data_IF_066120889594
#
_entry.id   IF_066120889594
#
_cell.length_a   1.000
_cell.length_b   1.000
_cell.length_c   1.000
_cell.angle_alpha   90.00
_cell.angle_beta   90.00
_cell.angle_gamma   90.00
#
_symmetry.space_group_name_H-M   'P 1'
#
loop_
_entity.id
_entity.type
_entity.pdbx_description
1 polymer ?
#
# COMPACT_ATOMS: atom_id res chain seq x y z
N UNK A 1 -9.56 -14.11 -23.47
CA UNK A 1 -10.05 -13.57 -21.93
C UNK A 1 -9.06 -12.88 -21.72
N UNK A 2 -9.55 -11.56 -21.58
CA UNK A 2 -8.86 -10.62 -20.80
C UNK A 2 -8.58 -10.82 -19.35
N UNK A 3 -7.24 -11.21 -19.15
CA UNK A 3 -6.38 -11.15 -18.06
C UNK A 3 -6.24 -9.75 -17.67
N UNK A 4 -6.50 -9.02 -16.89
CA UNK A 4 -6.57 -9.34 -15.09
C UNK A 4 -7.37 -8.08 -14.68
N UNK A 5 -8.29 -8.61 -13.80
CA UNK A 5 -9.20 -7.34 -12.91
C UNK A 5 -8.16 -7.06 -11.64
N UNK A 6 -6.78 -6.50 -12.16
CA UNK A 6 -6.03 -6.03 -11.26
C UNK A 6 -6.26 -5.01 -10.53
N UNK A 7 -6.03 -4.40 -9.69
CA UNK A 7 -6.51 -2.98 -9.00
C UNK A 7 -4.46 -2.61 -7.86
N UNK A 8 -4.47 -1.62 -7.86
CA UNK A 8 -3.52 -0.94 -7.45
C UNK A 8 -3.56 -1.51 -6.42
N UNK A 9 -2.22 -2.05 -5.98
CA UNK A 9 -1.51 -2.52 -4.38
C UNK A 9 -2.38 -4.18 -4.58
N UNK A 10 -2.67 -4.58 -5.53
CA UNK A 10 -2.34 -5.82 -5.94
C UNK A 10 -1.08 -6.56 -6.28
N UNK A 11 -0.82 -7.78 -5.78
CA UNK A 11 0.80 -8.46 -6.23
C UNK A 11 0.25 -9.68 -7.30
N UNK A 12 1.51 -9.99 -8.00
CA UNK A 12 1.36 -10.43 -9.06
C UNK A 12 2.71 -11.59 -8.84
N UNK A 13 2.69 -12.55 -9.30
CA UNK A 13 3.77 -14.05 -9.48
C UNK A 13 3.85 -13.94 -11.05
N UNK A 14 5.32 -14.02 -11.06
CA UNK A 14 5.26 -14.20 -12.87
C UNK A 14 6.17 -15.25 -12.81
N UNK A 15 5.94 -16.37 -13.68
CA UNK A 15 6.38 -17.60 -13.92
C UNK A 15 8.16 -18.02 -13.42
N UNK A 16 8.65 -17.04 -13.69
CA UNK A 16 9.99 -17.17 -12.83
C UNK A 16 9.94 -16.84 -11.07
N UNK A 17 9.34 -16.79 -10.44
CA UNK A 17 8.85 -16.57 -9.34
C UNK A 17 8.86 -15.44 -8.86
N UNK A 18 9.46 -14.29 -9.63
CA UNK A 18 9.33 -12.77 -9.29
C UNK A 18 8.24 -11.98 -8.76
N UNK A 19 7.95 -11.29 -7.81
CA UNK A 19 7.04 -10.75 -7.02
C UNK A 19 6.73 -9.12 -7.39
N UNK A 20 5.70 -8.86 -7.93
CA UNK A 20 5.90 -7.61 -8.34
C UNK A 20 4.55 -7.31 -7.57
N UNK A 21 4.75 -5.54 -7.39
CA UNK A 21 3.28 -5.22 -6.57
C UNK A 21 2.75 -4.19 -7.49
N UNK A 22 1.58 -4.24 -8.31
CA UNK A 22 0.66 -3.46 -9.29
C UNK A 22 0.64 -1.78 -8.24
N UNK A 23 1.45 -1.40 -9.34
CA UNK A 23 1.63 0.30 -9.09
C UNK A 23 0.55 1.36 -10.21
N UNK A 24 -0.31 0.85 -10.95
CA UNK A 24 -0.95 2.17 -11.13
C UNK A 24 -2.20 0.79 -11.97
N UNK A 25 -3.40 1.97 -12.15
CA UNK A 25 -4.14 1.36 -12.73
C UNK A 25 -4.44 1.12 -14.49
N UNK A 26 -4.00 2.08 -15.24
CA UNK A 26 -3.85 1.73 -16.57
C UNK A 26 -3.02 0.26 -17.24
N UNK A 27 -3.73 -0.61 -17.41
CA UNK A 27 -3.42 -2.18 -17.98
C UNK A 27 -3.41 -2.10 -19.59
N UNK A 28 -3.10 -0.81 -19.94
CA UNK A 28 -2.52 -0.80 -21.46
C UNK A 28 -1.54 -1.59 -21.51
N UNK A 29 -1.14 -2.43 -22.57
CA UNK A 29 0.47 -2.62 -22.70
C UNK A 29 0.74 -3.50 -22.16
N UNK A 30 0.01 -3.95 -20.87
CA UNK A 30 0.35 -5.07 -20.03
C UNK A 30 0.68 -4.51 -18.49
N UNK A 31 0.81 -5.07 -17.39
CA UNK A 31 0.43 -4.24 -15.83
C UNK A 31 1.50 -3.44 -15.36
N UNK A 32 1.63 -1.92 -15.16
CA UNK A 32 2.11 -1.38 -14.78
C UNK A 32 2.25 -1.64 -12.97
N UNK A 33 3.63 -1.86 -13.15
CA UNK A 33 3.96 -2.98 -11.78
C UNK A 33 5.52 -2.72 -11.37
N UNK A 34 6.19 -2.71 -10.24
CA UNK A 34 7.57 -2.76 -9.49
C UNK A 34 7.65 -3.99 -8.84
N UNK A 35 8.93 -4.39 -9.03
CA UNK A 35 9.51 -5.57 -8.97
C UNK A 35 9.66 -5.15 -6.79
N UNK A 36 9.40 -6.43 -6.35
CA UNK A 36 9.34 -6.27 -4.64
C UNK A 36 10.27 -7.52 -4.43
N UNK A 37 9.85 -8.39 -4.84
CA UNK A 37 10.41 -10.05 -4.62
C UNK A 37 11.68 -10.43 -5.31
N UNK A 38 12.47 -10.90 -4.92
CA UNK A 38 13.19 -11.77 -6.33
C UNK A 38 13.49 -13.53 -5.16
N UNK A 39 13.52 -14.65 -5.45
CA UNK A 39 13.81 -15.73 -5.20
C UNK A 39 15.11 -15.51 -4.93
N UNK A 40 15.55 -15.92 -3.70
CA UNK A 40 17.58 -15.87 -2.90
C UNK A 40 17.17 -16.85 -1.81
N UNK A 41 18.39 -17.41 -1.73
CA UNK A 41 18.59 -18.84 -1.21
C UNK A 41 18.88 -18.57 0.51
N UNK A 42 19.41 -17.49 0.33
CA UNK A 42 19.81 -16.09 1.50
C UNK A 42 18.97 -15.54 1.53
N UNK A 43 17.87 -15.46 1.19
CA UNK A 43 16.37 -14.80 1.57
C UNK A 43 15.89 -14.54 2.98
N UNK A 44 15.57 -13.64 3.46
CA UNK A 44 15.04 -13.52 4.95
C UNK A 44 13.23 -13.75 4.65
N UNK A 45 12.80 -13.71 3.89
CA UNK A 45 11.36 -13.75 4.04
C UNK A 45 11.22 -15.75 3.06
N UNK A 46 9.91 -16.06 3.38
CA UNK A 46 9.27 -17.25 2.91
C UNK A 46 8.25 -17.43 2.14
N UNK A 47 8.42 -17.88 1.00
CA UNK A 47 6.67 -18.01 0.39
C UNK A 47 6.52 -19.71 0.05
N UNK A 48 5.39 -20.24 0.83
CA UNK A 48 5.58 -21.98 -0.56
C UNK A 48 6.98 -22.46 -0.07
N UNK A 49 7.57 -22.78 1.06
CA UNK A 49 9.28 -23.11 0.80
C UNK A 49 9.96 -22.25 -0.05
N UNK A 50 9.94 -21.29 -0.59
CA UNK A 50 10.84 -20.60 -1.33
C UNK A 50 11.21 -19.52 -0.48
N UNK A 51 12.42 -19.28 -0.65
CA UNK A 51 13.25 -17.68 -0.08
C UNK A 51 13.13 -16.96 -0.77
N UNK A 52 13.56 -15.24 -0.30
CA UNK A 52 12.99 -14.20 -0.90
C UNK A 52 13.54 -13.43 -0.37
N UNK A 53 14.55 -12.18 -1.44
CA UNK A 53 15.46 -10.96 -1.00
C UNK A 53 14.32 -10.03 -1.56
N UNK A 54 14.47 -8.76 -0.34
CA UNK A 54 13.31 -7.80 -0.91
C UNK A 54 13.95 -6.66 -1.74
N UNK A 55 13.84 -6.48 -2.79
CA UNK A 55 14.20 -5.35 -3.49
C UNK A 55 13.43 -4.02 -3.43
N UNK A 56 14.04 -2.89 -3.13
CA UNK A 56 13.95 -1.10 -2.46
C UNK A 56 13.80 -0.88 -3.92
N UNK A 57 13.05 -0.13 -3.95
CA UNK A 57 12.32 1.08 -4.94
C UNK A 57 13.75 1.31 -6.26
N UNK A 58 14.65 2.00 -5.84
CA UNK A 58 15.94 1.79 -7.08
C UNK A 58 16.39 1.14 -7.00
N UNK A 59 16.74 -0.10 -6.43
CA UNK A 59 17.29 -1.42 -7.16
C UNK A 59 16.46 -2.20 -7.81
N UNK A 60 15.21 -2.28 -7.44
CA UNK A 60 13.86 -2.84 -8.42
C UNK A 60 14.21 -2.02 -9.80
N UNK A 61 14.82 -1.17 -9.98
CA UNK A 61 14.60 -0.56 -11.65
C UNK A 61 15.64 -0.86 -12.02
N UNK A 62 16.97 -0.68 -11.81
CA UNK A 62 18.26 -1.36 -12.23
C UNK A 62 18.13 -3.08 -12.40
N UNK A 63 17.57 -3.72 -11.58
CA UNK A 63 17.62 -4.86 -12.00
C UNK A 63 16.70 -5.02 -13.09
N UNK A 64 15.67 -4.67 -13.22
CA UNK A 64 14.91 -5.03 -14.34
C UNK A 64 15.47 -4.31 -15.59
N UNK A 65 16.08 -3.76 -15.57
CA UNK A 65 16.93 -3.19 -16.84
C UNK A 65 18.14 -3.80 -17.52
N UNK A 66 18.67 -4.52 -16.70
CA UNK A 66 19.66 -5.42 -16.43
C UNK A 66 18.65 -6.85 -17.26
N UNK A 67 18.37 -7.80 -16.50
CA UNK A 67 17.46 -8.85 -16.38
C UNK A 67 15.98 -8.48 -17.68
N UNK A 68 15.64 -7.90 -17.57
CA UNK A 68 14.21 -7.98 -18.21
C UNK A 68 13.98 -6.57 -18.93
N UNK A 69 14.99 -5.89 -19.94
CA UNK A 69 15.01 -4.89 -20.62
C UNK A 69 13.72 -4.08 -21.68
N UNK A 70 13.05 -5.20 -21.60
CA UNK A 70 11.55 -4.56 -22.23
C UNK A 70 10.43 -4.39 -21.24
N UNK A 71 10.58 -4.92 -20.33
CA UNK A 71 9.31 -4.73 -18.65
C UNK A 71 9.04 -3.49 -18.49
N UNK A 72 9.71 -2.03 -19.13
CA UNK A 72 9.53 -1.16 -18.60
C UNK A 72 8.48 -0.52 -17.35
N UNK A 73 8.82 -0.92 -16.11
CA UNK A 73 7.35 -0.44 -15.45
C UNK A 73 6.30 -1.64 -15.55
N UNK A 74 6.08 -2.70 -17.00
CA UNK A 74 5.28 -2.91 -17.39
C UNK A 74 5.19 -4.37 -17.95
N UNK A 75 4.94 -5.16 -16.94
CA UNK A 75 4.95 -6.22 -17.29
C UNK A 75 3.97 -7.53 -17.84
N UNK A 76 4.10 -8.42 -18.58
CA UNK A 76 3.43 -8.75 -19.52
C UNK A 76 1.72 -9.91 -18.85
N UNK A 77 1.06 -9.84 -19.19
CA UNK A 77 0.08 -10.41 -18.53
C UNK A 77 -0.11 -11.66 -18.37
N UNK A 78 0.57 -12.26 -19.71
CA UNK A 78 0.35 -13.70 -20.42
C UNK A 78 1.81 -14.66 -19.39
N UNK A 79 2.61 -13.87 -18.86
CA UNK A 79 3.81 -14.55 -17.98
C UNK A 79 3.17 -14.26 -16.44
N UNK A 80 2.40 -14.01 -15.98
CA UNK A 80 1.47 -14.18 -15.07
C UNK A 80 1.06 -15.68 -14.46
N UNK A 81 1.90 -16.11 -13.66
CA UNK A 81 1.72 -17.39 -13.10
C UNK A 81 0.45 -17.15 -11.35
N UNK A 82 0.53 -16.54 -10.95
CA UNK A 82 -0.59 -15.92 -9.42
C UNK A 82 -0.65 -14.59 -9.15
N UNK A 83 -1.79 -14.49 -8.69
CA UNK A 83 -2.73 -12.88 -8.15
C UNK A 83 -2.73 -12.94 -6.88
N UNK A 84 -2.10 -11.85 -6.01
CA UNK A 84 -2.47 -12.11 -4.61
C UNK A 84 -3.34 -10.61 -4.73
N UNK A 85 -5.00 -10.58 -4.43
CA UNK A 85 -5.90 -9.82 -4.41
C UNK A 85 -5.84 -8.93 -2.70
N UNK A 86 -5.83 -7.67 -2.65
CA UNK A 86 -5.87 -7.15 -1.60
C UNK A 86 -6.97 -7.72 -0.69
N UNK A 87 -8.02 -7.72 -0.81
CA UNK A 87 -9.12 -8.10 -0.20
C UNK A 87 -9.49 -9.53 0.22
N UNK A 88 -8.53 -10.39 -0.89
CA UNK A 88 -8.96 -11.81 -0.27
C UNK A 88 -7.80 -12.69 0.79
N UNK A 89 -7.15 -11.61 1.08
CA UNK A 89 -6.28 -11.99 2.41
C UNK A 89 -6.42 -11.36 3.81
N UNK A 90 -7.57 -10.57 3.51
CA UNK A 90 -7.98 -10.00 4.78
C UNK A 90 -8.67 -10.87 5.94
N UNK A 91 -9.49 -11.75 5.43
CA UNK A 91 -9.98 -12.92 7.01
C UNK A 91 -9.57 -13.86 7.04
N UNK A 92 -8.37 -14.53 6.10
CA UNK A 92 -7.44 -14.98 7.19
C UNK A 92 -6.62 -14.28 7.39
N UNK A 93 -6.03 -13.62 7.64
CA UNK A 93 -4.68 -12.64 8.58
C UNK A 93 -5.35 -11.94 9.78
N UNK A 94 -6.87 -11.18 10.02
CA UNK A 94 -7.22 -11.35 10.95
C UNK A 94 -7.14 -11.91 11.63
N UNK A 95 -7.33 -13.78 11.43
CA UNK A 95 -7.28 -14.39 12.51
C UNK A 95 -6.36 -15.13 12.83
N UNK A 96 -5.12 -14.83 12.01
CA UNK A 96 -3.23 -15.24 12.31
C UNK A 96 -2.96 -13.93 13.05
N UNK A 97 -3.15 -12.54 12.64
CA UNK A 97 -2.60 -11.11 13.46
C UNK A 97 -3.83 -10.37 13.98
N UNK A 98 -3.47 -10.74 15.63
CA UNK A 98 -4.76 -10.10 16.60
C UNK A 98 -4.51 -7.62 15.90
N UNK A 99 -3.48 -7.73 15.42
CA UNK A 99 -3.45 -6.25 15.34
C UNK A 99 -4.38 -5.92 14.18
N UNK A 100 -4.32 -6.94 13.18
CA UNK A 100 -5.44 -7.09 11.74
C UNK A 100 -6.33 -6.71 12.31
N UNK A 101 -6.82 -7.94 13.43
CA UNK A 101 -8.63 -8.30 13.62
C UNK A 101 -8.98 -6.68 14.25
N UNK A 102 -7.78 -6.04 15.00
CA UNK A 102 -8.90 -5.23 15.53
C UNK A 102 -9.22 -3.96 14.40
N UNK A 103 -8.42 -3.51 13.74
CA UNK A 103 -8.54 -2.76 12.55
C UNK A 103 -9.80 -2.96 11.90
N UNK A 104 -9.53 -4.11 11.45
CA UNK A 104 -10.98 -5.02 10.80
C UNK A 104 -12.47 -5.19 11.48
N UNK A 105 -12.10 -4.95 12.89
CA UNK A 105 -12.96 -4.80 13.53
C UNK A 105 -13.60 -3.69 13.85
N UNK A 106 -12.62 -2.43 14.55
CA UNK A 106 -13.04 -0.95 14.48
C UNK A 106 -13.83 -0.24 13.03
N UNK A 107 -13.70 -1.11 11.95
CA UNK A 107 -13.79 -0.10 10.19
C UNK A 107 -15.69 -1.34 10.31
N UNK A 108 -15.72 -2.41 10.99
CA UNK A 108 -16.97 -2.89 10.44
C UNK A 108 -17.95 -2.73 11.09
N UNK A 109 -17.08 -2.09 12.67
CA UNK A 109 -18.70 -1.48 13.77
C UNK A 109 -18.76 -0.50 13.43
N UNK A 110 -17.93 0.66 12.07
CA UNK A 110 -17.99 1.84 11.63
C UNK A 110 -19.05 1.91 10.32
N UNK A 111 -19.10 0.46 10.22
CA UNK A 111 -20.30 0.05 8.45
C UNK A 111 -19.66 0.20 7.71
N UNK A 112 -18.25 -0.21 7.29
CA UNK A 112 -17.21 -0.46 6.29
C UNK A 112 -17.73 -1.74 6.34
N UNK A 113 -18.21 -2.22 4.83
CA UNK A 113 -18.34 -3.28 4.50
C UNK A 113 -16.49 -4.39 4.58
N UNK A 114 -17.03 -5.60 4.53
CA UNK A 114 -15.22 -6.70 4.66
C UNK A 114 -14.78 -6.63 3.04
N UNK A 115 -15.51 -6.22 2.26
CA UNK A 115 -15.36 -6.75 0.57
C UNK A 115 -14.47 -5.50 0.23
N UNK A 116 -14.88 -4.34 1.20
CA UNK A 116 -13.82 -2.72 1.58
C UNK A 116 -12.96 -2.62 2.13
N UNK A 117 -12.51 -3.99 2.44
CA UNK A 117 -11.26 -3.95 3.05
C UNK A 117 -9.90 -4.74 2.66
N UNK A 118 -8.68 -4.28 2.39
CA UNK A 118 -7.60 -4.99 2.08
C UNK A 118 -6.02 -5.11 2.91
N UNK A 119 -4.94 -5.84 2.14
CA UNK A 119 -4.09 -5.31 2.87
C UNK A 119 -2.84 -5.64 1.60
N UNK A 120 -1.84 -4.73 1.72
CA UNK A 120 -0.84 -5.21 0.91
C UNK A 120 0.59 -5.02 1.57
N UNK A 121 1.56 -4.76 0.94
CA UNK A 121 2.52 -4.82 1.16
C UNK A 121 3.42 -6.12 1.61
N UNK A 122 4.32 -6.68 2.76
CA UNK A 122 4.27 -7.92 2.84
C UNK A 122 3.65 -9.04 3.13
N UNK A 123 2.19 -8.46 4.30
CA UNK A 123 1.40 -8.92 4.35
C UNK A 123 0.93 -10.06 3.41
N UNK A 124 0.23 -9.20 2.19
CA UNK A 124 -0.38 -9.64 1.27
C UNK A 124 0.00 -10.87 0.81
N UNK A 125 1.50 -11.23 0.37
CA UNK A 125 2.02 -12.53 -0.23
C UNK A 125 1.90 -13.64 0.70
N UNK A 126 2.16 -12.80 1.93
CA UNK A 126 2.43 -13.75 3.25
C UNK A 126 4.24 -13.92 3.75
N UNK A 127 4.61 -12.64 3.08
CA UNK A 127 6.46 -12.61 3.20
C UNK A 127 6.68 -11.22 4.32
N UNK A 128 5.79 -11.13 5.30
CA UNK A 128 5.88 -10.52 6.75
C UNK A 128 6.82 -11.26 7.32
N UNK A 129 8.11 -10.22 7.69
CA UNK A 129 8.98 -10.47 9.21
C UNK A 129 8.93 -9.74 10.42
N UNK A 130 9.41 -9.97 11.45
CA UNK A 130 9.13 -9.27 12.82
C UNK A 130 9.74 -8.34 12.20
N UNK A 131 9.03 -6.95 12.96
CA UNK A 131 9.22 -5.57 12.51
C UNK A 131 8.45 -5.17 11.17
N UNK A 132 7.70 -6.19 10.43
CA UNK A 132 6.66 -5.14 9.50
C UNK A 132 5.65 -4.26 9.70
N UNK A 133 5.39 -3.10 8.93
CA UNK A 133 4.72 -2.52 8.87
C UNK A 133 3.50 -3.39 8.68
N UNK A 134 1.64 -2.62 8.99
CA UNK A 134 0.86 -3.16 8.19
C UNK A 134 0.32 -1.90 7.32
N UNK A 135 0.43 -2.19 5.96
CA UNK A 135 -0.11 -2.09 4.99
C UNK A 135 -1.79 -1.74 4.48
N UNK A 136 -2.92 -1.21 5.14
CA UNK A 136 -4.19 -1.54 5.23
C UNK A 136 -5.11 -0.77 3.89
N UNK A 137 -5.35 -1.43 3.30
CA UNK A 137 -6.13 -0.75 2.05
C UNK A 137 -7.95 -0.47 2.45
N UNK A 138 -8.19 0.10 2.22
CA UNK A 138 -9.91 0.69 2.27
C UNK A 138 -9.80 1.05 0.53
N UNK A 139 -11.24 0.54 -0.22
CA UNK A 139 -11.79 0.75 -1.16
C UNK A 139 -12.37 2.23 -1.56
N UNK A 140 -12.42 3.01 -2.22
CA UNK A 140 -13.10 3.74 -2.83
C UNK A 140 -13.67 4.59 -1.31
N UNK A 141 -15.09 5.63 -1.57
CA UNK A 141 -15.13 6.59 -0.60
C UNK A 141 -15.34 5.89 0.76
N UNK A 142 -15.29 4.65 0.92
CA UNK A 142 -15.16 4.64 2.47
C UNK A 142 -13.93 4.45 3.02
N UNK A 143 -12.74 4.67 2.38
CA UNK A 143 -11.81 4.87 2.66
C UNK A 143 -11.66 6.46 4.05
N UNK A 144 -12.57 7.14 2.81
CA UNK A 144 -13.08 8.76 4.00
C UNK A 144 -13.10 8.83 5.32
N UNK A 145 -14.14 7.67 5.60
CA UNK A 145 -15.27 7.09 6.54
C UNK A 145 -14.18 5.99 7.89
N UNK A 146 -13.08 5.57 6.88
CA UNK A 146 -12.08 4.93 7.47
C UNK A 146 -11.25 5.65 8.21
N UNK A 147 -10.57 6.39 7.41
CA UNK A 147 -10.00 7.70 8.62
C UNK A 147 -10.25 8.21 8.99
N UNK A 148 -11.46 8.56 9.12
CA UNK A 148 -12.15 9.31 10.15
C UNK A 148 -12.39 8.83 11.74
N UNK A 149 -12.99 7.49 11.17
CA UNK A 149 -12.87 6.29 12.46
C UNK A 149 -11.64 5.99 12.77
N UNK A 150 -10.07 5.92 11.91
CA UNK A 150 -9.03 5.79 12.81
C UNK A 150 -8.85 6.66 14.06
N UNK A 151 -9.08 8.43 13.49
CA UNK A 151 -8.48 9.56 13.72
C UNK A 151 -9.09 9.41 14.70
N UNK A 152 -10.29 9.43 15.25
CA UNK A 152 -11.34 9.02 16.71
C UNK A 152 -10.83 8.32 17.48
N UNK A 153 -10.84 7.08 17.00
CA UNK A 153 -10.16 5.72 17.96
C UNK A 153 -8.44 6.27 18.34
N UNK A 154 -7.59 7.01 17.60
CA UNK A 154 -6.33 7.78 18.22
C UNK A 154 -6.63 8.51 18.92
N UNK A 155 -7.58 9.50 18.98
CA UNK A 155 -8.13 10.53 19.89
C UNK A 155 -8.65 10.18 21.17
N UNK A 156 -9.80 9.18 20.91
CA UNK A 156 -9.90 8.27 22.45
C UNK A 156 -8.78 7.66 23.33
N UNK A 157 -7.56 7.06 22.50
CA UNK A 157 -6.66 5.90 23.05
C UNK A 157 -5.68 7.42 23.34
N UNK A 158 -5.64 8.36 23.33
CA UNK A 158 -4.80 9.86 23.71
C UNK A 158 -3.88 9.33 25.06
N UNK A 159 -4.29 8.83 26.13
CA UNK A 159 -3.92 8.45 27.18
C UNK A 159 -3.46 7.23 27.46
N UNK A 160 -3.29 6.71 26.46
CA UNK A 160 -2.97 5.09 26.70
C UNK A 160 -1.58 5.10 26.11
N UNK A 161 -0.50 4.63 26.50
CA UNK A 161 0.49 4.35 26.50
C UNK A 161 0.63 3.06 25.43
N UNK A 162 -0.77 2.11 25.35
CA UNK A 162 -0.57 1.54 24.46
C UNK A 162 -0.34 -0.38 25.00
N UNK A 163 0.12 0.07 26.28
CA UNK A 163 0.40 -1.40 27.17
C UNK A 163 -0.98 -2.34 27.77
N UNK A 164 -1.96 -1.58 27.93
CA UNK A 164 -2.68 -2.52 28.87
C UNK A 164 -4.03 -2.93 27.78
N UNK A 165 -3.87 -2.56 26.23
CA UNK A 165 -4.93 -2.92 25.51
C UNK A 165 -4.33 -2.98 24.30
N UNK A 166 -4.56 -3.77 23.32
CA UNK A 166 -4.04 -3.47 21.61
C UNK A 166 -5.41 -3.01 21.39
N UNK A 167 -4.90 -1.94 21.02
CA UNK A 167 -5.33 -0.34 20.72
C UNK A 167 -4.89 0.43 19.57
N UNK A 168 -5.86 0.75 18.78
CA UNK A 168 -5.20 2.28 17.74
C UNK A 168 -4.56 3.52 18.71
N UNK A 169 -3.30 3.40 18.28
CA UNK A 169 -2.84 4.90 19.14
C UNK A 169 -2.37 5.78 17.97
N UNK A 170 -1.91 7.05 18.17
CA UNK A 170 -1.07 8.36 17.48
C UNK A 170 0.64 7.02 17.14
N UNK A 171 0.80 7.74 16.31
CA UNK A 171 2.42 7.52 15.85
C UNK A 171 3.40 7.70 17.00
N UNK A 172 4.35 7.52 17.29
CA UNK A 172 5.49 7.87 18.52
C UNK A 172 6.11 8.14 17.91
N UNK A 173 6.96 9.31 19.03
CA UNK A 173 7.89 10.50 18.04
C UNK A 173 9.66 9.49 17.81
N UNK A 174 9.51 8.53 18.00
CA UNK A 174 10.74 8.24 17.69
C UNK A 174 10.44 7.78 16.51
N UNK A 175 8.99 6.75 15.91
CA UNK A 175 8.67 6.10 15.13
C UNK A 175 8.60 6.95 14.09
N UNK A 176 8.20 8.91 13.98
CA UNK A 176 8.36 9.61 13.43
C UNK A 176 9.59 9.99 12.81
N UNK A 177 10.84 10.03 13.90
CA UNK A 177 11.90 10.31 13.58
C UNK A 177 12.89 8.88 12.43
N UNK A 178 11.93 7.47 12.75
CA UNK A 178 12.41 6.80 11.86
C UNK A 178 11.89 6.69 10.39
N UNK A 179 10.99 6.87 10.85
CA UNK A 179 10.22 7.19 8.99
C UNK A 179 10.58 8.38 8.43
N UNK A 180 11.18 10.02 8.77
CA UNK A 180 11.57 10.04 8.26
C UNK A 180 13.19 10.22 7.61
N UNK A 181 13.77 9.77 8.53
CA UNK A 181 15.13 9.05 8.06
C UNK A 181 15.21 8.24 7.18
N UNK A 182 14.22 6.92 7.06
CA UNK A 182 13.70 6.54 5.77
C UNK A 182 13.76 7.52 4.16
N UNK A 183 12.37 8.36 4.60
CA UNK A 183 12.61 9.27 3.28
C UNK A 183 13.32 9.87 2.94
N UNK A 184 14.08 10.38 3.17
CA UNK A 184 15.19 11.55 3.05
C UNK A 184 14.30 12.98 2.99
N UNK A 185 13.17 13.70 3.03
CA UNK A 185 12.81 14.33 2.25
C UNK A 185 13.83 15.63 2.49
N UNK A 186 13.57 16.37 1.28
CA UNK A 186 14.60 17.99 1.22
C UNK A 186 13.90 19.22 2.30
N UNK A 187 12.96 19.20 2.66
CA UNK A 187 12.46 19.61 4.09
C UNK A 187 12.55 19.28 5.30
N UNK A 188 12.30 20.03 6.30
CA UNK A 188 12.97 20.00 7.94
C UNK A 188 11.65 18.37 8.52
N UNK A 189 12.13 18.11 9.87
CA UNK A 189 11.70 17.66 10.13
C UNK A 189 10.10 18.05 10.79
N UNK A 190 10.43 19.20 11.33
CA UNK A 190 9.20 19.82 11.51
C UNK A 190 8.13 20.10 10.57
N UNK A 191 8.54 20.44 9.70
CA UNK A 191 7.60 21.04 8.15
C UNK A 191 7.38 19.24 7.60
N UNK A 192 7.76 18.23 7.73
CA UNK A 192 7.53 16.77 7.25
C UNK A 192 6.58 16.41 8.17
N UNK A 193 6.45 16.62 9.74
CA UNK A 193 5.42 16.13 10.60
C UNK A 193 4.46 16.74 10.38
N UNK A 194 4.29 18.09 9.93
CA UNK A 194 3.01 19.28 9.60
C UNK A 194 2.31 18.49 8.64
N UNK A 195 2.77 17.80 7.49
CA UNK A 195 2.86 17.70 6.36
C UNK A 195 1.78 15.75 6.36
N UNK A 196 2.79 15.15 7.34
CA UNK A 196 2.26 13.87 7.54
C UNK A 196 1.12 13.69 8.06
N UNK A 197 0.96 14.93 9.25
CA UNK A 197 -0.29 14.63 10.39
C UNK A 197 -1.40 15.32 10.16
N UNK A 198 -1.56 16.13 9.11
CA UNK A 198 -2.65 16.30 8.26
C UNK A 198 -2.87 15.56 7.25
N UNK A 199 -2.81 14.20 6.67
CA UNK A 199 -3.08 12.90 6.51
C UNK A 199 -3.95 12.50 6.68
N UNK A 200 -3.74 12.20 8.36
CA UNK A 200 -4.52 11.94 9.31
C UNK A 200 -4.86 9.69 8.66
N UNK A 201 -3.61 9.01 8.03
CA UNK A 201 -4.11 7.64 7.41
C UNK A 201 -2.79 6.97 7.83
N UNK A 202 -2.56 7.18 9.18
CA UNK A 202 -1.58 6.57 9.70
C UNK A 202 -1.83 6.15 11.10
N UNK A 203 -1.26 4.86 11.93
CA UNK A 203 -1.18 4.92 13.60
C UNK A 203 -0.09 3.82 13.57
N UNK A 204 -0.27 3.41 14.94
CA UNK A 204 0.19 2.51 15.94
C UNK A 204 -0.71 1.49 16.32
N UNK A 205 -0.28 0.22 16.48
CA UNK A 205 -1.05 -0.71 16.74
C UNK A 205 -0.09 -1.64 17.49
N UNK A 206 -0.62 -1.93 18.71
CA UNK A 206 0.39 -2.83 19.39
C UNK A 206 2.09 -2.90 19.04
N UNK A 207 2.45 -1.30 19.24
CA UNK A 207 3.98 -1.02 18.75
C UNK A 207 4.50 -1.31 17.41
N UNK A 208 3.17 -1.61 16.53
CA UNK A 208 3.58 -1.58 14.82
C UNK A 208 2.81 -0.48 14.12
N UNK A 209 4.28 0.32 13.45
CA UNK A 209 3.02 1.02 12.67
C UNK A 209 2.06 0.79 11.58
N UNK A 210 0.93 1.47 11.18
CA UNK A 210 0.42 0.93 9.94
C UNK A 210 -0.04 2.46 9.11
N UNK A 211 -0.40 2.02 7.83
CA UNK A 211 -0.87 3.33 6.61
C UNK A 211 -2.36 2.48 6.61
N UNK A 212 -2.87 3.70 6.40
CA UNK A 212 -4.06 2.98 5.61
C UNK A 212 -4.28 3.74 4.21
N UNK A 213 -4.11 2.97 3.35
CA UNK A 213 -3.97 3.19 2.03
C UNK A 213 -5.07 3.17 1.21
N UNK A 214 -5.36 4.42 0.22
CA UNK A 214 -6.46 4.34 -0.78
C UNK A 214 -6.21 3.33 -2.02
N UNK A 215 -7.17 2.94 -2.37
CA UNK A 215 -7.70 2.01 -3.83
C UNK A 215 -8.63 2.47 -4.06
N UNK A 216 -8.98 2.97 -5.57
CA UNK A 216 -10.22 2.81 -6.48
C UNK A 216 -10.99 1.27 -6.26
N UNK A 217 -12.45 1.51 -6.04
CA UNK A 217 -13.61 0.19 -6.08
C UNK A 217 -13.58 -0.19 -7.69
N UNK A 218 -14.30 -1.31 -7.92
CA UNK A 218 -14.36 -1.88 -9.13
C UNK A 218 -15.32 -0.61 -10.41
N UNK A 219 -16.19 0.15 -9.57
CA UNK A 219 -17.06 0.98 -10.21
C UNK A 219 -16.31 2.36 -10.79
N UNK A 220 -15.03 2.54 -10.21
CA UNK A 220 -14.31 3.97 -10.35
C UNK A 220 -13.21 3.17 -11.59
N UNK A 221 -13.24 1.71 -12.12
CA UNK A 221 -12.28 1.24 -13.00
C UNK A 221 -12.76 1.00 -14.63
N UNK A 222 -12.29 0.89 -15.68
CA UNK A 222 -10.79 0.95 -15.64
C UNK A 222 -10.49 2.32 -16.06
N UNK A 223 -9.25 2.69 -15.46
CA UNK A 223 -8.78 3.40 -16.06
C UNK A 223 -7.39 3.87 -16.77
N UNK A 224 -7.53 4.57 -18.07
CA UNK A 224 -6.74 4.76 -19.07
C UNK A 224 -6.04 6.18 -18.68
N UNK A 225 -4.67 6.21 -18.62
CA UNK A 225 -4.00 7.12 -18.47
C UNK A 225 -3.97 7.74 -19.97
N UNK A 226 -4.02 8.88 -20.49
CA UNK A 226 -3.77 9.40 -21.62
C UNK A 226 -2.33 10.55 -20.92
N UNK A 227 -1.25 10.01 -21.93
CA UNK A 227 -0.52 11.06 -22.03
C UNK A 227 0.06 11.76 -22.99
N UNK A 228 -0.22 13.07 -23.00
CA UNK A 228 0.03 13.89 -24.01
C UNK A 228 1.36 14.43 -24.67
N UNK A 229 1.48 15.21 -26.37
CA UNK A 229 2.47 16.32 -25.90
C UNK A 229 3.30 16.77 -25.05
N UNK A 230 4.34 17.01 -24.46
CA UNK A 230 5.06 18.20 -24.09
C UNK A 230 4.73 19.66 -25.17
N UNK A 231 4.14 20.06 -24.40
CA UNK A 231 4.63 21.93 -25.86
C UNK A 231 5.51 22.89 -24.73
N UNK A 232 4.97 22.99 -23.51
CA UNK A 232 5.83 24.19 -22.76
C UNK A 232 5.44 24.47 -21.60
N UNK A 233 6.26 24.95 -20.53
CA UNK A 233 5.77 25.34 -18.99
C UNK A 233 4.92 26.02 -19.10
N UNK A 234 4.04 26.19 -18.32
CA UNK A 234 3.25 27.53 -17.95
C UNK A 234 2.92 27.07 -16.34
N UNK A 235 2.30 28.48 -15.91
CA UNK A 235 1.74 28.19 -14.47
C UNK A 235 0.36 28.20 -14.48
N UNK A 236 -0.28 26.98 -13.92
CA UNK A 236 -1.93 26.97 -14.15
C UNK A 236 -2.44 27.67 -12.53
N UNK A 237 -3.93 28.57 -12.71
CA UNK A 237 -4.05 28.49 -11.53
C UNK A 237 -5.43 28.77 -11.64
N UNK A 238 -6.39 27.40 -10.83
CA UNK A 238 -7.57 27.04 -10.97
C UNK A 238 -8.58 26.62 -9.75
N UNK A 239 -9.53 26.47 -9.29
CA UNK A 239 -10.28 26.24 -8.02
C UNK A 239 -10.27 24.90 -8.17
N UNK A 240 -10.00 23.98 -6.95
CA UNK A 240 -10.44 22.72 -6.85
C UNK A 240 -11.34 22.81 -6.42
N UNK A 241 -12.47 21.78 -7.51
CA UNK A 241 -13.75 21.32 -7.96
C UNK A 241 -14.20 19.87 -7.07
N UNK A 242 -12.86 19.06 -7.62
CA UNK A 242 -12.90 18.10 -6.83
C UNK A 242 -12.12 17.15 -6.09
N UNK A 243 -12.48 16.30 -4.97
CA UNK A 243 -11.12 15.83 -4.39
C UNK A 243 -11.02 14.40 -3.87
N UNK A 244 -11.62 14.13 -4.52
CA UNK A 244 -12.42 12.85 -4.21
C UNK A 244 -11.11 11.44 -4.44
N UNK A 245 -10.52 11.78 -4.95
CA UNK A 245 -9.09 10.87 -5.38
C UNK A 245 -7.70 11.35 -5.00
N UNK A 246 -7.78 12.42 -4.25
CA UNK A 246 -7.00 13.16 -3.31
C UNK A 246 -5.43 12.76 -2.39
N UNK A 247 -5.77 10.97 -1.93
CA UNK A 247 -5.31 10.28 -1.40
C UNK A 247 -4.84 8.69 -2.41
N UNK A 248 -5.10 8.92 -3.84
CA UNK A 248 -4.82 7.73 -4.59
C UNK A 248 -3.99 7.63 -5.49
N UNK A 249 -3.06 6.81 -6.20
CA UNK A 249 -1.92 7.02 -6.85
C UNK A 249 -2.29 7.15 -8.39
N UNK A 250 -1.60 8.04 -8.96
CA UNK A 250 -1.19 8.92 -8.76
C UNK A 250 -1.98 9.99 -7.63
N UNK A 251 -1.25 10.35 -6.40
CA UNK A 251 -2.44 11.77 -5.95
C UNK A 251 -1.55 13.29 -6.53
#
# INVERSE_FOLDING_TARGET
>A
MCATNLRLRDFVIMDNDWIFAVSGYDQTDGVQAVLRYIPDRDGDRELDGVRYRKIDFDDSSGFLEENHPSWKFRVPEDAISRIFRTEERVPSLAKEDQRVAVIVDLLKNAGIPLDKMGVTGSMLPGLQIEGSDIDFVVYGEYWFLARDVIMQEIAKNKDSDGSDLLCVTEISEEMWHQIYAKRIPEISFEEFLVHELRKGNRGMIGGTYFDLLFVRDHDQLPVQQERGTDRNRCTITAPVVNADLAFDNPA
#
